data_IF_663355300483
#
_entry.id   IF_663355300483
#
_cell.length_a   1.000
_cell.length_b   1.000
_cell.length_c   1.000
_cell.angle_alpha   90.00
_cell.angle_beta   90.00
_cell.angle_gamma   90.00
#
_symmetry.space_group_name_H-M   'P 1'
#
loop_
_entity.id
_entity.type
_entity.pdbx_description
1 polymer ?
#
# COMPACT_ATOMS: atom_id res chain seq x y z
N UNK A 1 -6.62 -19.54 -20.43
CA UNK A 1 -7.87 -18.34 -20.38
C UNK A 1 -8.08 -18.02 -19.86
N UNK A 2 -8.41 -16.20 -19.28
CA UNK A 2 -8.46 -15.28 -18.01
C UNK A 2 -10.20 -15.67 -18.34
N UNK A 3 -11.00 -15.62 -17.03
CA UNK A 3 -12.15 -16.01 -17.18
C UNK A 3 -12.92 -14.71 -16.98
N UNK A 4 -14.42 -15.00 -17.30
CA UNK A 4 -14.97 -13.94 -17.25
C UNK A 4 -14.86 -12.84 -15.81
N UNK A 5 -14.81 -11.51 -15.88
CA UNK A 5 -15.47 -10.51 -17.34
C UNK A 5 -14.04 -10.19 -18.12
N UNK A 6 -12.76 -11.01 -17.18
CA UNK A 6 -11.69 -10.09 -18.08
C UNK A 6 -10.84 -11.14 -19.64
N UNK A 7 -11.42 -11.87 -19.72
CA UNK A 7 -11.41 -12.39 -21.11
C UNK A 7 -12.14 -11.36 -21.90
N UNK A 8 -12.92 -10.71 -22.22
CA UNK A 8 -14.10 -9.88 -22.65
C UNK A 8 -13.50 -8.87 -23.41
N UNK A 9 -13.50 -7.94 -24.48
CA UNK A 9 -13.34 -6.90 -25.26
C UNK A 9 -13.81 -5.80 -24.44
N UNK A 10 -14.91 -5.89 -23.93
CA UNK A 10 -15.70 -4.69 -23.22
C UNK A 10 -14.62 -4.41 -21.39
N UNK A 11 -14.35 -5.52 -21.18
CA UNK A 11 -12.96 -5.36 -20.13
C UNK A 11 -11.56 -5.04 -20.88
N UNK A 12 -11.39 -5.37 -21.67
CA UNK A 12 -9.80 -5.08 -22.45
C UNK A 12 -9.52 -3.06 -22.71
N UNK A 13 -10.92 -2.68 -23.17
CA UNK A 13 -10.82 -1.53 -23.55
C UNK A 13 -11.37 -0.77 -21.84
N UNK A 14 -12.37 -1.21 -21.47
CA UNK A 14 -11.99 -0.49 -19.69
C UNK A 14 -11.00 -0.18 -19.47
N UNK A 15 -10.17 -1.21 -19.03
CA UNK A 15 -8.91 -1.23 -18.07
C UNK A 15 -7.78 -0.07 -19.25
N UNK A 16 -7.84 -0.16 -20.41
CA UNK A 16 -7.07 0.82 -21.50
C UNK A 16 -7.66 1.99 -21.16
N UNK A 17 -8.47 2.28 -20.69
CA UNK A 17 -9.06 3.93 -20.93
C UNK A 17 -8.28 4.06 -19.51
N UNK A 18 -8.83 2.97 -18.45
CA UNK A 18 -8.12 3.49 -17.31
C UNK A 18 -6.88 3.76 -16.47
N UNK A 19 -6.47 2.88 -17.60
CA UNK A 19 -4.65 3.15 -17.54
C UNK A 19 -4.38 4.17 -18.02
N UNK A 20 -4.89 5.04 -18.87
CA UNK A 20 -4.10 6.21 -19.43
C UNK A 20 -4.93 7.33 -18.68
N UNK A 21 -5.67 7.26 -18.19
CA UNK A 21 -6.17 8.27 -16.81
C UNK A 21 -5.44 8.24 -15.90
N UNK A 22 -5.27 7.20 -15.29
CA UNK A 22 -4.69 6.55 -13.99
C UNK A 22 -2.91 6.00 -14.40
N UNK A 23 -1.97 6.35 -14.81
CA UNK A 23 -1.46 5.69 -15.41
C UNK A 23 0.08 5.31 -14.26
N UNK A 24 -0.19 5.72 -13.08
CA UNK A 24 0.49 5.65 -11.66
C UNK A 24 0.45 4.57 -10.85
N UNK A 25 1.09 3.86 -10.14
CA UNK A 25 0.59 2.51 -8.96
C UNK A 25 0.32 3.47 -7.59
N UNK A 26 -1.31 3.54 -7.84
CA UNK A 26 -1.87 4.56 -6.57
C UNK A 26 -0.31 3.74 -4.94
N UNK A 27 -0.58 2.18 -4.64
CA UNK A 27 0.16 1.63 -3.34
C UNK A 27 1.29 1.66 -3.70
N UNK A 28 2.23 2.35 -4.50
CA UNK A 28 3.24 3.13 -5.03
C UNK A 28 3.55 4.37 -4.54
N UNK A 29 2.23 5.00 -4.86
CA UNK A 29 2.39 5.88 -4.28
C UNK A 29 2.12 6.74 -2.54
N UNK A 30 1.15 6.33 -2.23
CA UNK A 30 0.96 5.45 -0.62
C UNK A 30 2.49 5.77 -0.17
N UNK A 31 3.43 5.38 -0.72
CA UNK A 31 4.75 5.49 -0.26
C UNK A 31 5.43 6.37 -0.49
N UNK A 32 5.01 7.44 -1.44
CA UNK A 32 5.94 8.53 -1.88
C UNK A 32 6.86 7.92 -3.00
N UNK A 33 6.36 6.53 -3.34
CA UNK A 33 7.29 6.10 -4.81
C UNK A 33 6.40 6.51 -6.04
N UNK A 34 7.18 6.49 -7.30
CA UNK A 34 6.44 6.79 -8.92
C UNK A 34 6.62 5.42 -9.87
N UNK A 35 5.83 4.69 -9.87
CA UNK A 35 5.78 3.59 -10.61
C UNK A 35 4.83 3.40 -12.01
N UNK A 36 4.82 3.11 -12.86
CA UNK A 36 3.78 3.09 -13.79
C UNK A 36 3.28 1.79 -13.67
N UNK A 37 1.26 1.68 -13.30
CA UNK A 37 0.84 0.68 -13.09
C UNK A 37 0.29 0.03 -14.40
N UNK A 38 0.03 -1.42 -14.54
CA UNK A 38 0.01 -2.00 -15.36
C UNK A 38 -0.99 -3.09 -15.22
N UNK A 39 -1.51 -2.97 -14.36
CA UNK A 39 -2.39 -3.82 -13.52
C UNK A 39 -4.17 -2.85 -13.35
N UNK A 40 -5.09 -3.01 -13.80
CA UNK A 40 -6.17 -2.79 -12.96
C UNK A 40 -7.02 -3.85 -12.64
N UNK A 41 -7.40 -3.20 -11.45
CA UNK A 41 -8.12 -4.03 -10.54
C UNK A 41 -9.18 -3.14 -9.75
N UNK A 42 -10.28 -4.10 -9.33
CA UNK A 42 -11.69 -3.55 -8.91
C UNK A 42 -11.06 -3.28 -7.34
N UNK A 43 -11.92 -1.96 -7.03
CA UNK A 43 -11.97 -1.70 -5.76
C UNK A 43 -13.30 -2.20 -4.85
N UNK A 44 -13.99 -2.47 -5.53
CA UNK A 44 -15.03 -3.39 -4.85
C UNK A 44 -15.05 -4.61 -5.71
N UNK A 45 -14.66 -5.74 -5.29
CA UNK A 45 -13.94 -6.74 -6.24
C UNK A 45 -15.44 -8.22 -6.42
N UNK A 46 -15.40 -8.43 -7.69
CA UNK A 46 -16.56 -9.14 -8.10
C UNK A 46 -17.14 -9.83 -7.20
N UNK A 47 -15.97 -10.99 -6.61
CA UNK A 47 -16.60 -12.02 -5.35
C UNK A 47 -17.26 -11.33 -4.60
N UNK A 48 -17.07 -10.09 -4.07
CA UNK A 48 -18.22 -9.40 -3.07
C UNK A 48 -19.59 -8.84 -3.82
N UNK A 49 -19.48 -8.94 -4.89
CA UNK A 49 -20.91 -8.71 -5.45
C UNK A 49 -20.93 -7.77 -6.56
N UNK A 50 -19.59 -6.86 -6.39
CA UNK A 50 -18.90 -5.65 -7.31
C UNK A 50 -19.29 -5.92 -8.76
N UNK A 51 -19.74 -4.77 -9.50
CA UNK A 51 -20.06 -4.32 -10.88
C UNK A 51 -18.55 -5.10 -11.62
N UNK A 52 -19.44 -5.80 -12.66
CA UNK A 52 -18.49 -6.52 -13.41
C UNK A 52 -17.50 -5.43 -14.51
N UNK A 53 -18.34 -4.44 -14.66
CA UNK A 53 -17.72 -3.38 -15.39
C UNK A 53 -18.16 -1.53 -15.05
N UNK A 54 -17.71 -1.25 -13.67
CA UNK A 54 -17.59 -0.10 -12.95
C UNK A 54 -16.94 0.90 -13.87
N UNK A 55 -17.37 2.43 -13.28
CA UNK A 55 -16.89 3.49 -13.83
C UNK A 55 -15.35 3.80 -13.83
N UNK A 56 -14.71 4.55 -13.80
CA UNK A 56 -13.75 4.77 -13.01
C UNK A 56 -13.37 4.86 -12.24
N UNK A 57 -14.14 5.18 -11.25
CA UNK A 57 -14.31 5.56 -9.57
C UNK A 57 -14.24 4.08 -9.29
N UNK A 58 -14.68 3.01 -9.37
CA UNK A 58 -14.53 1.69 -9.63
C UNK A 58 -13.90 0.99 -9.62
N UNK A 59 -12.42 1.43 -9.88
CA UNK A 59 -11.26 0.73 -10.80
C UNK A 59 -10.18 1.71 -9.88
N UNK A 60 -8.88 0.59 -9.69
CA UNK A 60 -7.87 1.04 -9.38
C UNK A 60 -6.43 0.85 -10.00
N UNK A 61 -5.46 1.51 -10.45
CA UNK A 61 -4.22 1.45 -11.04
C UNK A 61 -2.58 0.76 -10.26
N UNK A 62 -2.23 -0.25 -10.28
CA UNK A 62 -1.42 -1.15 -10.05
C UNK A 62 -0.17 -1.70 -10.62
N UNK A 63 0.55 -1.73 -10.01
CA UNK A 63 2.31 -2.23 -10.68
C UNK A 63 2.17 -3.95 -10.11
N UNK A 64 2.73 -4.69 -10.57
CA UNK A 64 2.16 -6.11 -10.64
C UNK A 64 2.52 -6.57 -8.79
N UNK A 65 3.91 -5.93 -8.72
CA UNK A 65 4.05 -6.20 -7.16
C UNK A 65 2.93 -6.35 -5.96
N UNK A 66 2.58 -4.29 -6.39
CA UNK A 66 1.68 -3.87 -5.33
C UNK A 66 0.10 -4.81 -5.36
N UNK A 67 -0.23 -4.95 -6.57
CA UNK A 67 -1.24 -6.04 -7.28
C UNK A 67 -0.81 -7.28 -6.35
N UNK A 68 -0.62 -8.00 -6.36
CA UNK A 68 0.05 -9.30 -5.71
C UNK A 68 0.18 -9.27 -4.23
N UNK A 69 0.64 -8.17 -3.64
CA UNK A 69 0.49 -7.89 -2.12
C UNK A 69 -0.52 -7.71 -2.01
N UNK A 70 -1.52 -6.70 -2.61
CA UNK A 70 -3.19 -6.70 -2.01
C UNK A 70 -4.26 -8.14 -2.08
N UNK A 71 -3.55 -8.50 -3.44
CA UNK A 71 -4.17 -10.36 -3.40
C UNK A 71 -3.86 -10.98 -2.52
N UNK A 72 -2.77 -11.29 -2.03
CA UNK A 72 -2.49 -12.06 -0.76
C UNK A 72 -3.07 -11.28 0.20
N UNK A 73 -3.23 -10.43 0.40
CA UNK A 73 -3.95 -10.01 1.83
C UNK A 73 -5.15 -9.57 1.62
N UNK A 74 -6.29 -9.89 0.47
CA UNK A 74 -7.43 -9.68 0.27
C UNK A 74 -8.29 -11.02 0.27
N UNK A 75 -9.86 -10.89 0.33
CA UNK A 75 -10.18 -11.84 0.14
C UNK A 75 -10.04 -12.97 -0.64
N UNK A 76 -9.78 -12.65 -1.84
CA UNK A 76 -8.91 -13.48 -3.25
C UNK A 76 -8.07 -14.14 -2.87
N UNK A 77 -6.88 -13.96 -1.77
CA UNK A 77 -6.02 -14.44 -2.02
C UNK A 77 -5.85 -15.84 -2.03
N UNK A 78 -6.77 -16.57 -1.57
CA UNK A 78 -6.64 -17.97 -1.41
C UNK A 78 -5.43 -18.85 -0.75
N UNK A 79 -4.92 -19.75 -1.59
CA UNK A 79 -3.62 -20.29 -1.44
C UNK A 79 -2.39 -19.59 -0.68
N UNK A 80 -2.94 -18.04 -1.55
CA UNK A 80 -1.73 -16.86 -1.30
C UNK A 80 -1.55 -16.21 -0.38
N UNK A 81 -2.42 -16.43 0.33
CA UNK A 81 -2.49 -15.44 2.04
C UNK A 81 -1.48 -15.24 2.84
N UNK A 82 -1.38 -14.38 3.30
CA UNK A 82 -0.15 -13.66 4.08
C UNK A 82 -0.65 -13.47 4.70
N UNK A 83 -0.40 -13.58 6.10
CA UNK A 83 -0.66 -13.09 7.57
C UNK A 83 0.26 -12.05 8.14
N UNK A 84 1.47 -11.65 6.95
CA UNK A 84 2.74 -10.55 7.57
C UNK A 84 1.94 -9.36 7.04
N UNK A 85 2.41 -8.49 8.28
CA UNK A 85 2.28 -7.29 8.44
C UNK A 85 2.42 -6.71 7.18
N UNK A 86 2.02 -5.58 6.00
CA UNK A 86 2.46 -4.36 5.83
C UNK A 86 3.94 -3.86 5.80
N UNK A 87 4.91 -4.03 4.89
CA UNK A 87 6.29 -3.68 5.29
C UNK A 87 6.33 -2.09 5.13
N UNK A 88 6.81 -1.19 5.87
CA UNK A 88 6.90 0.04 5.06
C UNK A 88 6.86 1.21 6.59
N UNK A 89 7.35 2.07 6.45
CA UNK A 89 6.58 3.17 6.80
C UNK A 89 6.47 4.62 6.18
N UNK A 90 5.33 5.53 6.87
CA UNK A 90 4.82 6.44 6.14
C UNK A 90 6.08 7.74 6.21
N UNK A 91 5.51 8.91 5.51
CA UNK A 91 7.17 9.99 5.85
C UNK A 91 7.29 10.80 7.22
N UNK A 92 5.85 10.40 8.07
CA UNK A 92 5.79 10.66 9.49
C UNK A 92 6.25 9.58 10.08
N UNK A 93 6.57 8.60 9.78
CA UNK A 93 7.47 7.05 10.79
C UNK A 93 5.98 6.37 10.93
N UNK A 94 4.91 6.56 10.57
CA UNK A 94 4.00 5.29 11.26
C UNK A 94 4.35 4.19 10.28
N UNK A 95 3.74 3.28 10.50
CA UNK A 95 3.68 2.22 10.04
C UNK A 95 2.71 2.18 8.53
N UNK A 96 3.35 1.55 7.81
CA UNK A 96 1.77 1.62 6.78
C UNK A 96 0.68 0.72 7.09
N UNK A 97 1.02 -0.17 7.50
CA UNK A 97 -0.05 -1.45 7.76
C UNK A 97 -1.10 -0.96 9.07
N UNK A 98 -2.40 -0.38 8.80
CA UNK A 98 -3.13 -0.22 9.88
C UNK A 98 -3.43 -0.94 10.80
N UNK A 99 -3.17 -2.17 10.74
CA UNK A 99 -3.32 -2.80 11.70
C UNK A 99 -1.93 -3.23 12.35
N UNK A 100 -1.03 -2.75 12.54
CA UNK A 100 0.09 -2.66 12.88
C UNK A 100 0.17 -2.47 14.23
N UNK A 101 0.80 -3.05 15.21
CA UNK A 101 0.28 -2.61 17.22
C UNK A 101 0.80 -1.36 17.32
N UNK A 102 1.62 -0.82 16.20
CA UNK A 102 2.26 0.65 16.45
C UNK A 102 1.69 2.04 15.26
N UNK A 103 0.77 1.12 14.85
CA UNK A 103 -0.06 2.07 13.86
C UNK A 103 -0.24 2.97 14.17
N UNK A 104 -1.17 3.57 15.12
CA UNK A 104 -1.56 4.88 16.41
C UNK A 104 -0.45 5.29 16.79
N UNK A 105 -0.18 6.37 16.95
CA UNK A 105 1.17 7.01 17.51
C UNK A 105 1.06 6.42 19.22
N UNK A 106 1.89 5.85 19.26
CA UNK A 106 2.43 5.47 21.03
C UNK A 106 2.13 6.85 21.55
N UNK A 107 0.75 6.47 22.71
CA UNK A 107 0.39 7.45 23.54
C UNK A 107 1.62 7.91 24.36
N UNK A 108 3.08 7.17 24.50
CA UNK A 108 3.79 7.36 25.14
C UNK A 108 5.40 7.96 24.58
N UNK A 109 4.94 8.51 23.17
CA UNK A 109 5.87 9.24 22.69
C UNK A 109 5.16 11.25 23.17
N UNK A 110 5.46 10.93 24.31
CA UNK A 110 5.14 12.63 25.30
C UNK A 110 6.55 13.50 25.02
N UNK A 111 6.77 14.47 24.87
CA UNK A 111 7.94 15.35 24.62
C UNK A 111 8.86 15.60 25.46
N UNK A 112 8.43 14.56 26.77
CA UNK A 112 9.06 14.21 27.99
C UNK A 112 10.24 12.95 27.36
N UNK A 113 11.60 13.12 26.29
CA UNK A 113 12.56 12.09 26.79
C UNK A 113 12.46 12.42 28.42
N UNK A 114 13.64 10.89 28.55
CA UNK A 114 14.19 10.83 29.99
C UNK A 114 14.99 12.49 30.25
N UNK A 115 15.14 13.11 31.25
CA UNK A 115 16.08 14.63 31.21
C UNK A 115 17.30 13.93 30.69
N UNK A 116 17.66 14.91 30.27
CA UNK A 116 18.93 14.62 29.25
C UNK A 116 20.20 14.77 30.34
N UNK A 117 21.00 13.48 30.44
CA UNK A 117 22.02 13.07 31.27
C UNK A 117 23.28 13.49 30.56
N UNK A 118 23.65 14.95 31.02
CA UNK A 118 24.81 15.27 30.84
C UNK A 118 26.23 14.80 30.81
N UNK A 119 26.18 13.55 31.47
CA UNK A 119 27.08 12.58 31.51
C UNK A 119 27.43 11.63 30.42
N UNK A 120 26.42 11.51 29.32
CA UNK A 120 26.62 10.89 28.21
C UNK A 120 27.15 11.68 26.95
N UNK A 121 27.94 13.13 27.50
CA UNK A 121 28.69 13.69 26.47
C UNK A 121 30.28 12.36 26.00
N UNK A 122 29.82 11.67 24.64
CA UNK A 122 31.10 10.55 24.57
C UNK A 122 32.28 11.64 23.67
N UNK A 123 32.57 13.21 23.74
CA UNK A 123 33.66 13.68 23.89
C UNK A 123 33.65 14.72 24.15
N UNK A 124 34.44 15.74 25.06
CA UNK A 124 35.94 15.89 24.78
C UNK A 124 36.26 15.89 26.32
N UNK A 125 36.93 14.98 26.99
CA UNK A 125 37.70 15.52 28.08
C UNK A 125 39.62 15.83 27.45
N UNK A 126 39.78 16.57 27.60
CA UNK A 126 40.57 17.57 27.72
C UNK A 126 42.06 17.85 26.34
N UNK A 127 42.45 18.95 26.33
CA UNK A 127 43.70 19.27 26.16
C UNK A 127 43.95 20.78 25.81
N UNK A 128 44.20 21.35 26.77
CA UNK A 128 45.34 22.33 27.23
C UNK A 128 44.70 22.87 28.59
#
# INVERSE_FOLDING_TARGET
MANWPYNTARWQRLRLAHLAIEPECRGCMERGELAPANTVDHIHPISEGGPAFPGHDGLASYCPACHSAKTARGTEAGAVRSTRPRKGCNPDGTPLDPDHPWHEKSLRADGSGPPWNLHNQLVSKGNL
#
